data_IF_871387030936
#
_entry.id   IF_871387030936
#
_cell.length_a   1.000
_cell.length_b   1.000
_cell.length_c   1.000
_cell.angle_alpha   90.00
_cell.angle_beta   90.00
_cell.angle_gamma   90.00
#
_symmetry.space_group_name_H-M   'P 1'
#
loop_
_entity.id
_entity.type
_entity.pdbx_description
1 polymer ?
#
# COMPACT_ATOMS: atom_id res chain seq x y z
N UNK A 1 -2.32 7.23 -16.97
CA UNK A 1 -1.43 6.38 -16.43
C UNK A 1 -1.25 7.02 -15.00
N UNK A 2 -1.54 5.89 -13.93
CA UNK A 2 -0.56 6.30 -12.42
C UNK A 2 0.35 6.71 -11.72
N UNK A 3 0.04 7.72 -10.71
CA UNK A 3 0.94 8.78 -10.53
C UNK A 3 1.33 8.22 -9.44
N UNK A 4 2.19 7.47 -8.53
CA UNK A 4 2.54 6.90 -7.14
C UNK A 4 2.63 7.68 -6.32
N UNK A 5 3.16 8.96 -6.66
CA UNK A 5 3.69 10.20 -6.16
C UNK A 5 2.12 10.92 -5.60
N UNK A 6 1.14 10.82 -6.94
CA UNK A 6 0.23 12.08 -6.54
C UNK A 6 -0.77 10.93 -5.53
N UNK A 7 -1.34 9.76 -6.10
CA UNK A 7 -2.13 9.29 -5.47
C UNK A 7 -1.30 8.90 -3.57
N UNK A 8 -0.08 8.73 -3.55
CA UNK A 8 0.36 8.96 -1.72
C UNK A 8 -0.13 9.84 -1.43
N UNK A 9 -0.07 10.90 -1.68
CA UNK A 9 -0.84 12.39 -1.26
C UNK A 9 -2.21 12.22 -1.20
N UNK A 10 -3.15 11.37 -1.88
CA UNK A 10 -4.24 10.81 -1.56
C UNK A 10 -4.97 10.19 -0.01
N UNK A 11 -4.04 9.57 0.19
CA UNK A 11 -4.15 8.56 0.82
C UNK A 11 -4.70 9.12 2.10
N UNK A 12 -5.71 8.69 3.15
CA UNK A 12 -6.40 8.95 4.38
C UNK A 12 -5.51 8.96 5.63
N UNK A 13 -5.22 9.31 6.72
CA UNK A 13 -4.69 8.81 7.59
C UNK A 13 -5.95 8.61 8.56
N UNK A 14 -6.17 7.47 7.85
CA UNK A 14 -6.95 6.48 8.22
C UNK A 14 -6.73 4.97 8.36
N UNK A 15 -7.48 4.14 9.15
CA UNK A 15 -7.15 2.71 9.36
C UNK A 15 -7.25 2.08 7.67
N UNK A 16 -7.02 1.22 7.48
CA UNK A 16 -7.83 0.56 6.24
C UNK A 16 -6.72 -0.87 5.49
N UNK A 17 -7.28 -1.25 4.40
CA UNK A 17 -6.05 -2.33 3.78
C UNK A 17 -5.53 -1.28 2.19
N UNK A 18 -4.35 -2.02 1.85
CA UNK A 18 -3.56 -1.96 1.00
C UNK A 18 -3.51 -2.71 -0.35
N UNK A 19 -3.85 -2.97 -1.16
CA UNK A 19 -4.22 -4.07 -2.05
C UNK A 19 -2.39 -3.28 -3.34
N UNK A 20 -1.34 -3.99 -3.68
CA UNK A 20 -0.38 -3.20 -4.79
C UNK A 20 -0.60 -4.44 -5.76
N UNK A 21 -0.51 -3.93 -6.96
CA UNK A 21 -0.72 -4.57 -8.16
C UNK A 21 0.37 -4.51 -9.19
N UNK A 22 0.78 -5.69 -10.17
CA UNK A 22 1.80 -5.39 -11.49
C UNK A 22 1.13 -4.69 -12.68
N UNK A 23 2.24 -4.87 -13.17
CA UNK A 23 1.74 -3.73 -14.28
C UNK A 23 0.54 -4.57 -15.37
N UNK A 24 -0.09 -6.20 -15.09
CA UNK A 24 -0.55 -7.09 -15.58
C UNK A 24 -1.85 -7.46 -14.69
N UNK A 25 -2.10 -6.03 -13.73
CA UNK A 25 -2.95 -6.19 -12.63
C UNK A 25 -3.00 -7.35 -11.58
N UNK A 26 -1.97 -8.27 -11.42
CA UNK A 26 -2.12 -8.97 -10.23
C UNK A 26 -1.61 -8.19 -9.27
N UNK A 27 -2.08 -9.01 -8.07
CA UNK A 27 -2.34 -8.64 -7.08
C UNK A 27 -1.11 -9.12 -6.66
N UNK A 28 0.28 -8.18 -5.96
CA UNK A 28 1.41 -8.71 -5.39
C UNK A 28 1.85 -9.03 -4.04
N UNK A 29 1.14 -7.91 -3.19
CA UNK A 29 0.70 -7.65 -1.69
C UNK A 29 -0.95 -7.39 -1.39
N UNK A 30 -1.12 -7.95 -0.26
CA UNK A 30 -1.88 -7.18 0.65
C UNK A 30 -1.80 -7.08 1.77
N UNK A 31 -1.89 -6.13 2.43
CA UNK A 31 -1.53 -5.42 3.26
C UNK A 31 -2.28 -4.63 4.70
N UNK A 32 -2.21 -4.48 6.00
CA UNK A 32 -3.28 -3.72 6.86
C UNK A 32 -1.99 -2.44 7.05
N UNK A 33 -3.24 -1.45 7.70
CA UNK A 33 -2.60 -0.23 8.41
C UNK A 33 -3.13 0.60 9.29
N UNK A 34 -2.74 0.95 9.92
CA UNK A 34 -3.40 1.78 11.27
C UNK A 34 -3.84 3.34 10.49
N UNK A 35 -2.62 3.65 9.99
CA UNK A 35 -2.57 4.95 9.30
C UNK A 35 -2.25 4.63 7.58
N UNK A 36 -3.35 4.50 6.88
CA UNK A 36 -2.95 4.24 5.22
C UNK A 36 -1.63 5.07 4.67
N UNK A 37 -1.74 5.88 4.97
CA UNK A 37 -0.83 7.06 4.17
C UNK A 37 0.52 7.03 4.59
N UNK A 38 0.59 6.81 5.78
CA UNK A 38 2.33 6.44 6.45
C UNK A 38 2.35 5.16 6.38
N UNK A 39 1.55 4.22 6.31
CA UNK A 39 2.08 2.52 5.77
C UNK A 39 2.52 2.60 4.43
N UNK A 40 1.84 3.19 3.62
CA UNK A 40 1.80 2.64 1.78
C UNK A 40 3.18 3.62 1.79
N UNK A 41 3.19 5.20 2.42
CA UNK A 41 4.25 5.48 1.40
C UNK A 41 5.35 5.18 2.10
N UNK A 42 5.30 4.52 3.05
CA UNK A 42 6.94 3.80 3.76
C UNK A 42 7.72 3.04 2.54
N UNK A 43 6.86 2.21 1.77
CA UNK A 43 7.24 1.20 0.94
C UNK A 43 7.83 2.20 -0.63
N UNK A 44 7.67 2.85 -0.54
CA UNK A 44 7.97 3.95 -1.87
C UNK A 44 9.22 4.95 -1.17
N UNK A 45 9.68 5.01 -0.04
CA UNK A 45 10.48 5.82 0.37
C UNK A 45 12.05 5.41 0.28
N UNK A 46 12.95 5.95 0.03
CA UNK A 46 14.69 5.61 -0.59
C UNK A 46 14.80 5.09 1.14
N UNK A 47 14.35 4.19 1.50
CA UNK A 47 14.50 3.80 3.42
C UNK A 47 15.54 2.48 3.15
N UNK A 48 16.07 2.63 4.35
CA UNK A 48 16.50 1.04 4.84
C UNK A 48 15.45 0.14 4.33
N UNK A 49 15.04 -0.98 2.99
CA UNK A 49 14.13 -1.76 3.30
C UNK A 49 15.49 -3.23 2.94
N UNK A 50 14.52 -4.45 3.31
CA UNK A 50 14.93 -5.64 3.33
C UNK A 50 14.80 -5.74 1.56
N UNK A 51 15.84 -6.65 1.00
CA UNK A 51 15.61 -6.53 -0.75
C UNK A 51 14.47 -7.61 -0.53
N UNK A 52 13.75 -7.99 -0.14
CA UNK A 52 12.78 -8.51 -0.41
C UNK A 52 12.07 -7.66 -1.07
N UNK A 53 11.70 -6.84 0.19
CA UNK A 53 10.67 -5.21 -0.01
C UNK A 53 10.57 -4.59 -1.29
N UNK A 54 11.95 -4.39 -1.01
CA UNK A 54 12.52 -3.52 -2.68
C UNK A 54 11.92 -4.25 -3.73
N UNK A 55 12.39 -5.27 -3.81
CA UNK A 55 12.00 -6.16 -5.27
C UNK A 55 10.59 -6.33 -5.47
N UNK A 56 9.81 -6.00 -4.53
CA UNK A 56 8.29 -6.10 -4.28
C UNK A 56 7.78 -4.87 -4.70
N UNK A 57 8.04 -3.66 -4.12
CA UNK A 57 8.37 -2.45 -5.02
C UNK A 57 8.75 -2.03 -5.99
N UNK A 58 9.70 -2.76 -6.49
CA UNK A 58 9.67 -2.95 -8.28
C UNK A 58 9.13 -2.90 -9.13
N UNK A 59 8.20 -4.21 -8.85
CA UNK A 59 7.29 -4.69 -9.28
C UNK A 59 5.83 -3.65 -9.61
N UNK A 60 5.57 -3.02 -8.23
CA UNK A 60 4.44 -1.92 -8.28
C UNK A 60 4.05 -1.32 -9.33
N UNK A 61 2.95 -1.22 -9.91
CA UNK A 61 2.73 -0.85 -11.18
C UNK A 61 1.52 0.49 -10.48
N UNK A 62 0.54 0.13 -9.83
CA UNK A 62 -0.11 0.76 -8.22
C UNK A 62 -0.77 0.27 -7.38
N UNK A 63 -1.49 1.05 -7.00
CA UNK A 63 -2.17 0.24 -5.72
C UNK A 63 -3.77 0.80 -5.19
N UNK A 64 -4.40 -0.24 -4.72
CA UNK A 64 -5.72 0.09 -3.93
C UNK A 64 -5.93 0.45 -2.22
N UNK A 65 -6.62 1.20 -2.12
CA UNK A 65 -6.99 1.06 -0.44
C UNK A 65 -8.16 0.58 -0.53
N UNK A 66 -8.44 0.07 1.20
CA UNK A 66 -10.31 0.40 1.59
C UNK A 66 -9.91 0.92 3.08
N UNK A 67 -10.53 1.82 3.17
CA UNK A 67 -10.97 2.61 4.66
C UNK A 67 -11.76 1.34 5.47
N UNK A 68 -11.11 1.77 6.62
CA UNK A 68 -12.09 0.75 7.71
C UNK A 68 -12.07 1.65 8.59
N UNK A 69 -13.21 0.75 9.73
CA UNK A 69 -13.57 1.70 10.62
C UNK A 69 -12.47 1.88 11.56
N UNK A 70 -11.68 0.65 11.99
CA UNK A 70 -10.64 0.24 12.80
C UNK A 70 -9.64 -0.62 12.53
N UNK A 71 -8.44 -1.30 12.89
CA UNK A 71 -7.74 -1.97 12.93
C UNK A 71 -8.27 -3.72 12.84
N UNK A 72 -9.22 -3.61 13.51
CA UNK A 72 -9.48 -5.29 13.75
C UNK A 72 -10.26 -5.74 12.55
N UNK A 73 -11.44 -3.99 11.64
CA UNK A 73 -11.96 -4.50 10.82
C UNK A 73 -11.11 -4.49 9.36
N UNK A 74 -9.83 -3.82 9.60
CA UNK A 74 -9.27 -4.03 8.45
C UNK A 74 -8.57 -5.35 8.33
N UNK A 75 -8.00 -6.31 9.73
CA UNK A 75 -8.04 -7.19 10.10
C UNK A 75 -9.03 -9.03 8.94
N UNK A 76 -10.47 -8.20 9.38
CA UNK A 76 -11.07 -9.31 8.96
C UNK A 76 -11.14 -9.46 7.12
N UNK A 77 -10.90 -8.12 7.04
CA UNK A 77 -10.87 -8.05 4.95
C UNK A 77 -9.28 -8.61 4.48
N UNK A 78 -8.45 -9.08 5.30
CA UNK A 78 -7.06 -8.97 4.71
C UNK A 78 -7.51 -10.53 4.56
#
# INVERSE_FOLDING_TARGET
>A
MFDIEAELKKLPKKPGVYIMHDKNDKIIYVGKAVVLKNRVRQYFRKNKKTKRIQNMVALVDHFEYIVCDNEAEALILE
#
